data_IF_004721387641
#
_entry.id   IF_004721387641
#
_cell.length_a   1.000
_cell.length_b   1.000
_cell.length_c   1.000
_cell.angle_alpha   90.00
_cell.angle_beta   90.00
_cell.angle_gamma   90.00
#
_symmetry.space_group_name_H-M   'P 1'
#
loop_
_entity.id
_entity.type
_entity.pdbx_description
1 polymer ?
#
# COMPACT_ATOMS: atom_id res chain seq x y z
N UNK A 1 -11.76 -20.74 -35.10
CA UNK A 1 -10.27 -20.98 -36.30
C UNK A 1 -9.26 -20.61 -35.01
N UNK A 2 -8.75 -21.91 -34.50
CA UNK A 2 -7.29 -21.12 -33.70
C UNK A 2 -6.01 -21.55 -34.72
N UNK A 3 -5.58 -21.65 -35.95
CA UNK A 3 -4.54 -22.13 -36.96
C UNK A 3 -3.70 -21.01 -36.74
N UNK A 4 -2.88 -21.33 -36.09
CA UNK A 4 -1.00 -20.68 -36.52
C UNK A 4 -0.45 -21.15 -37.12
N UNK A 5 -1.24 -22.15 -38.55
CA UNK A 5 -0.48 -22.31 -40.15
C UNK A 5 -0.26 -21.28 -40.53
N UNK A 6 -1.67 -20.40 -40.93
CA UNK A 6 -1.83 -19.37 -41.59
C UNK A 6 -1.86 -17.53 -41.33
N UNK A 7 -1.10 -17.94 -39.92
CA UNK A 7 -0.99 -16.47 -38.93
C UNK A 7 -0.60 -15.58 -39.98
N UNK A 8 0.71 -15.68 -40.43
CA UNK A 8 1.47 -14.89 -41.07
C UNK A 8 0.61 -14.55 -42.22
N UNK A 9 0.13 -15.45 -43.26
CA UNK A 9 -0.47 -15.33 -44.34
C UNK A 9 -1.65 -14.36 -44.50
N UNK A 10 -2.46 -14.37 -43.50
CA UNK A 10 -3.36 -13.86 -42.74
C UNK A 10 -3.54 -12.04 -42.13
N UNK A 11 -2.15 -11.84 -41.94
CA UNK A 11 -1.95 -10.59 -40.76
C UNK A 11 -2.36 -9.48 -40.94
N UNK A 12 -1.95 -9.38 -42.57
CA UNK A 12 -2.18 -8.03 -43.15
C UNK A 12 -3.92 -7.22 -43.47
N UNK A 13 -4.50 -8.78 -43.06
CA UNK A 13 -6.05 -8.43 -42.79
C UNK A 13 -6.54 -7.62 -41.31
N UNK A 14 -5.69 -8.06 -39.97
CA UNK A 14 -6.17 -7.60 -39.11
C UNK A 14 -5.23 -7.11 -38.11
N UNK A 15 -3.72 -6.80 -38.76
CA UNK A 15 -3.02 -5.89 -38.11
C UNK A 15 -2.26 -5.23 -38.60
N UNK A 16 -1.43 -4.30 -38.31
CA UNK A 16 -0.46 -3.38 -39.25
C UNK A 16 0.97 -3.55 -38.83
N UNK A 17 1.06 -4.27 -37.99
CA UNK A 17 2.51 -4.50 -37.07
C UNK A 17 2.80 -6.06 -37.23
N UNK A 18 4.32 -6.13 -37.39
CA UNK A 18 5.18 -7.36 -37.56
C UNK A 18 5.38 -7.86 -35.91
N UNK A 19 5.41 -9.18 -35.71
CA UNK A 19 5.45 -10.01 -34.78
C UNK A 19 4.02 -9.89 -33.91
N UNK A 20 4.52 -9.86 -32.55
CA UNK A 20 3.47 -9.43 -31.56
C UNK A 20 3.02 -8.34 -30.79
N UNK A 21 2.31 -7.91 -30.82
CA UNK A 21 2.49 -6.25 -30.03
C UNK A 21 1.64 -6.87 -28.82
N UNK A 22 2.26 -6.13 -27.66
CA UNK A 22 1.85 -6.17 -26.03
C UNK A 22 0.51 -5.47 -25.75
N UNK A 23 -0.60 -6.31 -25.45
CA UNK A 23 -1.97 -5.44 -24.65
C UNK A 23 -1.70 -5.39 -22.98
N UNK A 24 -1.62 -4.42 -22.60
CA UNK A 24 -2.00 -4.03 -21.33
C UNK A 24 -3.01 -3.75 -20.34
N UNK A 25 -4.00 -4.67 -19.61
CA UNK A 25 -4.82 -4.61 -18.92
C UNK A 25 -4.55 -3.90 -17.52
N UNK A 26 -4.64 -3.14 -16.68
CA UNK A 26 -4.34 -2.89 -15.18
C UNK A 26 -5.72 -3.02 -14.46
N UNK A 27 -5.45 -3.56 -13.14
CA UNK A 27 -6.42 -3.35 -12.19
C UNK A 27 -5.74 -3.41 -10.71
N UNK A 28 -6.90 -3.14 -10.35
CA UNK A 28 -6.46 -3.12 -7.99
C UNK A 28 -6.80 -3.86 -8.01
N UNK A 29 -5.80 -5.17 -7.14
CA UNK A 29 -6.46 -6.07 -6.06
C UNK A 29 -5.39 -7.23 -6.70
N UNK A 30 -6.08 -8.91 -5.87
CA UNK A 30 -5.22 -9.51 -6.17
C UNK A 30 -5.51 -10.91 -7.40
N UNK A 31 -4.76 -11.92 -7.82
CA UNK A 31 -5.17 -13.07 -8.32
C UNK A 31 -6.59 -13.73 -7.60
N UNK A 32 -6.80 -13.59 -6.62
CA UNK A 32 -8.14 -13.24 -5.59
C UNK A 32 -9.16 -12.74 -5.56
N UNK A 33 -9.17 -11.34 -5.72
CA UNK A 33 -10.27 -10.47 -5.46
C UNK A 33 -10.68 -9.65 -7.17
N UNK A 34 -9.76 -10.45 -8.51
CA UNK A 34 -9.65 -9.46 -9.28
C UNK A 34 -11.04 -9.90 -10.10
N UNK A 35 -11.68 -9.51 -10.96
CA UNK A 35 -12.64 -9.96 -11.73
C UNK A 35 -11.76 -9.93 -13.06
N UNK A 36 -11.71 -11.22 -13.82
CA UNK A 36 -11.35 -11.49 -14.65
C UNK A 36 -11.83 -11.65 -15.67
N UNK A 37 -13.17 -11.97 -15.36
CA UNK A 37 -13.89 -11.45 -16.62
C UNK A 37 -14.23 -10.17 -17.20
N UNK A 38 -14.40 -9.43 -17.00
CA UNK A 38 -14.33 -7.66 -16.65
C UNK A 38 -12.69 -7.39 -17.73
N UNK A 39 -11.84 -8.11 -16.69
CA UNK A 39 -10.20 -8.19 -17.61
C UNK A 39 -10.21 -8.90 -19.10
N UNK A 40 -10.68 -9.32 -19.02
CA UNK A 40 -10.97 -10.17 -20.27
C UNK A 40 -11.95 -9.16 -21.62
N UNK A 41 -12.65 -8.44 -20.89
CA UNK A 41 -13.82 -7.63 -21.79
C UNK A 41 -13.29 -6.27 -22.01
N UNK A 42 -12.52 -6.03 -21.30
CA UNK A 42 -11.56 -4.74 -21.25
C UNK A 42 -10.08 -5.06 -22.48
N UNK A 43 -9.41 -6.53 -22.41
CA UNK A 43 -8.66 -6.88 -23.54
C UNK A 43 -9.20 -6.69 -24.95
N UNK A 44 -10.68 -7.20 -24.93
CA UNK A 44 -11.55 -6.83 -26.62
C UNK A 44 -11.42 -5.77 -26.64
N UNK A 45 -11.28 -4.71 -26.08
CA UNK A 45 -11.77 -3.29 -26.19
C UNK A 45 -10.17 -2.93 -26.74
N UNK A 46 -9.03 -3.36 -26.03
CA UNK A 46 -7.82 -2.97 -26.48
C UNK A 46 -7.16 -3.56 -28.17
N UNK A 47 -8.05 -4.80 -28.31
CA UNK A 47 -7.84 -5.01 -29.55
C UNK A 47 -8.36 -4.50 -30.59
N UNK A 48 -9.78 -3.91 -30.21
CA UNK A 48 -10.76 -3.19 -31.40
C UNK A 48 -9.81 -2.02 -31.94
N UNK A 49 -8.94 -1.27 -30.47
CA UNK A 49 -8.02 -0.22 -30.57
C UNK A 49 -6.83 -0.44 -31.95
N UNK A 50 -6.69 -1.41 -31.81
CA UNK A 50 -5.23 -2.31 -32.52
C UNK A 50 -5.43 -3.24 -33.05
N UNK A 51 -6.34 -3.35 -34.12
CA UNK A 51 -7.07 -4.16 -35.10
C UNK A 51 -7.50 -2.98 -36.29
N UNK A 52 -7.06 -3.42 -37.87
CA UNK A 52 -7.52 -2.90 -38.76
C UNK A 52 -9.06 -2.69 -39.27
N UNK A 53 -9.86 -3.37 -38.59
CA UNK A 53 -11.48 -3.24 -38.49
C UNK A 53 -11.71 -2.97 -37.13
N UNK A 54 -11.87 -2.23 -36.78
CA UNK A 54 -12.64 -2.21 -35.36
C UNK A 54 -14.00 -2.81 -35.58
N UNK A 55 -14.46 -2.91 -36.46
CA UNK A 55 -16.15 -3.70 -36.19
C UNK A 55 -15.63 -5.56 -35.98
N UNK A 56 -14.68 -5.93 -35.98
CA UNK A 56 -14.69 -6.99 -35.92
C UNK A 56 -14.76 -7.63 -34.41
N UNK A 57 -14.81 -6.75 -32.98
CA UNK A 57 -15.26 -7.15 -31.85
C UNK A 57 -16.61 -7.24 -32.39
N UNK A 58 -17.46 -6.19 -32.86
CA UNK A 58 -18.49 -6.26 -32.37
C UNK A 58 -19.51 -7.40 -33.15
N UNK A 59 -18.76 -8.03 -34.16
CA UNK A 59 -18.82 -9.47 -34.51
C UNK A 59 -19.01 -10.37 -34.19
N UNK A 60 -17.92 -10.55 -33.35
CA UNK A 60 -17.01 -11.75 -32.24
C UNK A 60 -18.14 -11.54 -30.97
N UNK A 61 -18.17 -10.24 -30.40
CA UNK A 61 -19.11 -10.45 -29.28
C UNK A 61 -20.71 -10.66 -29.51
N UNK A 62 -21.25 -11.34 -28.94
CA UNK A 62 -22.44 -11.34 -29.32
C UNK A 62 -23.40 -10.63 -28.73
N UNK A 63 -24.48 -9.82 -29.09
CA UNK A 63 -25.87 -9.12 -28.94
C UNK A 63 -27.14 -9.63 -29.13
N UNK A 64 -27.29 -10.97 -29.43
CA UNK A 64 -28.98 -11.41 -29.01
C UNK A 64 -29.32 -11.23 -27.96
N UNK A 65 -30.73 -11.24 -28.17
CA UNK A 65 -31.73 -10.77 -26.41
C UNK A 65 -31.19 -11.83 -25.72
N UNK A 66 -30.65 -13.28 -25.54
CA UNK A 66 -30.46 -14.08 -24.86
C UNK A 66 -29.06 -13.95 -24.64
N UNK A 67 -28.13 -12.94 -24.83
CA UNK A 67 -26.92 -12.89 -25.03
C UNK A 67 -26.61 -12.64 -22.96
N UNK A 68 -25.81 -13.34 -22.55
CA UNK A 68 -25.57 -13.33 -20.88
C UNK A 68 -24.26 -12.19 -20.61
N UNK A 69 -24.07 -11.72 -19.65
CA UNK A 69 -22.66 -11.49 -19.53
C UNK A 69 -21.35 -12.76 -19.42
N UNK A 70 -21.74 -13.63 -19.31
CA UNK A 70 -21.01 -15.02 -18.85
C UNK A 70 -20.59 -15.39 -20.66
N UNK A 71 -21.61 -15.02 -21.40
CA UNK A 71 -21.57 -15.22 -23.11
C UNK A 71 -20.67 -14.02 -23.81
N UNK A 72 -20.43 -12.84 -22.93
CA UNK A 72 -19.81 -11.65 -23.95
C UNK A 72 -18.19 -11.72 -23.41
N UNK A 73 -17.78 -12.38 -22.13
CA UNK A 73 -16.93 -12.75 -21.66
C UNK A 73 -16.03 -13.85 -22.30
N UNK A 74 -16.97 -14.79 -22.20
CA UNK A 74 -16.48 -15.96 -23.13
C UNK A 74 -16.31 -15.66 -24.62
N UNK A 75 -16.84 -15.04 -25.04
CA UNK A 75 -17.01 -14.36 -26.39
C UNK A 75 -15.19 -13.36 -26.51
N UNK A 76 -15.06 -12.57 -24.89
CA UNK A 76 -13.93 -11.65 -24.94
C UNK A 76 -12.78 -12.89 -25.28
N UNK A 77 -12.81 -13.70 -24.39
CA UNK A 77 -11.12 -14.92 -23.89
C UNK A 77 -11.62 -15.39 -25.29
N UNK A 78 -12.55 -15.97 -26.16
CA UNK A 78 -12.22 -16.61 -27.50
C UNK A 78 -11.56 -15.21 -28.33
N UNK A 79 -12.38 -14.57 -29.01
CA UNK A 79 -11.28 -13.22 -29.16
C UNK A 79 -10.18 -13.12 -29.05
N UNK A 80 -9.78 -13.04 -27.73
CA UNK A 80 -8.16 -12.98 -27.65
C UNK A 80 -7.70 -14.35 -28.13
N UNK A 81 -7.79 -15.47 -27.60
CA UNK A 81 -7.15 -16.37 -28.61
C UNK A 81 -6.97 -16.94 -30.10
N UNK A 82 -8.37 -16.24 -30.59
CA UNK A 82 -8.11 -16.05 -32.12
C UNK A 82 -6.90 -15.06 -32.12
N UNK A 83 -6.89 -14.35 -31.90
CA UNK A 83 -5.62 -13.21 -31.74
C UNK A 83 -4.49 -13.50 -31.31
N UNK A 84 -4.09 -14.18 -30.61
CA UNK A 84 -2.81 -14.53 -29.87
C UNK A 84 -1.86 -14.96 -30.94
N UNK A 85 -2.05 -14.88 -32.67
CA UNK A 85 -0.68 -14.67 -33.01
C UNK A 85 -0.10 -13.43 -33.50
N UNK A 86 -1.23 -12.45 -33.02
CA UNK A 86 -0.63 -10.92 -33.26
C UNK A 86 -0.65 -10.57 -32.26
N UNK A 87 -0.94 -10.41 -31.45
CA UNK A 87 -1.13 -9.89 -29.87
C UNK A 87 -0.54 -10.79 -28.66
N UNK A 88 0.57 -10.38 -27.38
CA UNK A 88 0.72 -10.94 -26.61
C UNK A 88 0.04 -9.99 -24.86
N UNK A 89 -0.64 -10.72 -24.50
CA UNK A 89 -1.70 -10.30 -23.45
C UNK A 89 -1.23 -10.44 -22.08
N UNK A 90 -1.06 -8.99 -21.10
CA UNK A 90 -0.53 -9.31 -20.02
C UNK A 90 -1.62 -8.48 -19.11
N UNK A 91 -2.06 -9.02 -18.03
CA UNK A 91 -3.06 -8.42 -17.04
C UNK A 91 -1.99 -7.77 -15.40
N UNK A 92 -2.26 -6.44 -15.36
CA UNK A 92 -0.82 -6.27 -14.24
C UNK A 92 -2.41 -5.74 -13.36
N UNK A 93 -1.66 -6.87 -12.02
CA UNK A 93 -2.32 -6.52 -10.69
C UNK A 93 -1.84 -5.54 -10.09
N UNK A 94 -2.14 -4.10 -9.45
CA UNK A 94 -1.95 -3.05 -9.18
C UNK A 94 -2.05 -3.18 -7.42
N UNK A 95 -1.76 -3.12 -6.69
CA UNK A 95 -1.89 -2.53 -5.33
C UNK A 95 -2.23 -0.93 -4.98
N UNK A 96 -3.07 -0.43 -4.49
CA UNK A 96 -2.36 0.81 -4.06
C UNK A 96 -4.08 0.99 -3.19
N UNK A 97 -3.79 2.38 -2.44
CA UNK A 97 -4.84 3.21 -1.66
C UNK A 97 -5.98 3.70 -2.78
N UNK A 98 -7.36 2.95 -2.79
CA UNK A 98 -8.43 3.73 -3.29
C UNK A 98 -8.79 5.32 -2.80
N UNK A 99 -8.72 4.79 -1.58
CA UNK A 99 -9.39 6.54 -0.69
C UNK A 99 -9.00 6.63 0.71
N UNK A 100 -8.68 7.74 1.01
CA UNK A 100 -8.37 7.91 2.67
C UNK A 100 -9.49 8.75 3.16
N UNK A 101 -10.03 8.80 4.34
CA UNK A 101 -10.86 9.30 4.54
C UNK A 101 -9.78 9.95 6.37
N UNK A 102 -9.81 10.89 6.49
CA UNK A 102 -9.49 11.94 7.51
C UNK A 102 -10.41 11.96 8.22
N UNK A 103 -10.72 11.67 9.79
CA UNK A 103 -11.87 12.20 10.38
C UNK A 103 -11.75 13.56 11.62
N UNK A 104 -12.50 13.73 11.82
CA UNK A 104 -12.49 15.24 12.12
C UNK A 104 -12.90 16.41 11.32
N UNK A 105 -12.05 17.35 11.88
CA UNK A 105 -12.32 18.66 11.38
C UNK A 105 -10.69 18.72 10.75
N UNK A 106 -10.72 20.37 9.79
CA UNK A 106 -9.28 20.72 9.64
C UNK A 106 -8.24 21.36 10.73
N UNK A 107 -9.59 21.97 11.76
CA UNK A 107 -8.83 22.43 13.16
C UNK A 107 -7.93 21.36 13.91
N UNK A 108 -8.88 20.15 14.16
CA UNK A 108 -8.59 19.58 14.85
C UNK A 108 -6.72 18.73 14.50
N UNK A 109 -6.41 18.81 13.24
CA UNK A 109 -5.42 18.14 12.26
C UNK A 109 -4.28 19.45 12.43
N UNK A 110 -4.71 20.56 12.62
CA UNK A 110 -4.28 22.03 12.76
C UNK A 110 -3.45 21.72 14.22
N UNK A 111 -4.31 21.41 14.88
CA UNK A 111 -4.03 21.40 16.44
C UNK A 111 -3.19 20.40 17.09
N UNK A 112 -3.25 19.50 16.29
CA UNK A 112 -1.95 18.44 16.26
C UNK A 112 -0.67 18.39 15.61
N UNK A 113 -0.60 18.95 14.64
CA UNK A 113 0.52 19.69 14.20
C UNK A 113 1.21 20.73 15.27
N UNK A 114 0.32 21.59 15.86
CA UNK A 114 0.68 22.65 16.59
C UNK A 114 1.66 22.04 17.82
N UNK A 115 1.00 20.87 18.58
CA UNK A 115 1.29 20.08 19.28
C UNK A 115 3.21 19.32 19.30
N UNK A 116 3.41 19.68 18.16
CA UNK A 116 4.69 19.33 17.90
C UNK A 116 5.73 20.51 18.06
N UNK A 117 5.14 21.44 18.22
CA UNK A 117 6.52 22.37 19.04
C UNK A 117 6.65 22.05 20.37
N UNK A 118 5.95 21.46 20.83
CA UNK A 118 6.44 20.73 22.49
C UNK A 118 7.24 19.72 22.46
N UNK A 119 7.58 19.33 21.72
CA UNK A 119 8.35 18.02 21.46
C UNK A 119 10.24 18.20 21.63
N UNK A 120 10.32 19.37 21.05
CA UNK A 120 11.98 19.87 21.04
C UNK A 120 12.32 20.40 22.68
N UNK A 121 11.23 20.44 23.52
CA UNK A 121 11.57 21.37 24.54
C UNK A 121 11.60 19.60 25.73
N UNK A 122 11.72 18.31 25.46
CA UNK A 122 12.17 17.71 25.76
C UNK A 122 13.56 16.54 25.61
N UNK A 123 14.05 16.99 24.73
CA UNK A 123 15.15 16.77 24.72
C UNK A 123 16.06 17.15 22.70
N UNK A 124 17.06 16.04 22.76
CA UNK A 124 17.56 16.18 21.41
C UNK A 124 16.19 14.89 20.01
N UNK A 125 16.66 14.05 20.82
CA UNK A 125 15.63 13.13 20.15
C UNK A 125 14.24 13.13 19.22
N UNK A 126 13.33 13.90 20.81
CA UNK A 126 12.22 14.74 20.37
C UNK A 126 12.46 15.41 19.42
N UNK A 127 13.38 16.43 19.66
CA UNK A 127 12.98 17.42 18.35
C UNK A 127 13.77 16.67 16.87
N UNK A 128 14.07 15.64 16.62
CA UNK A 128 14.43 15.08 15.48
C UNK A 128 13.08 14.91 15.25
N UNK A 129 12.62 13.82 16.25
CA UNK A 129 11.32 13.37 15.73
C UNK A 129 10.39 14.21 15.39
N UNK A 130 10.24 15.34 16.17
CA UNK A 130 9.34 16.53 15.56
C UNK A 130 9.71 16.80 14.26
N UNK A 131 10.89 16.73 13.72
CA UNK A 131 10.97 17.58 12.15
C UNK A 131 10.65 16.30 11.31
N UNK A 132 10.46 15.16 12.23
CA UNK A 132 10.17 14.08 10.97
C UNK A 132 8.45 13.88 10.82
N UNK A 133 7.67 14.44 11.69
CA UNK A 133 6.38 14.08 12.24
C UNK A 133 5.71 15.55 11.22
N UNK A 134 6.42 16.60 11.04
CA UNK A 134 5.74 17.81 10.92
C UNK A 134 5.27 17.89 9.35
N UNK A 135 6.16 17.50 7.82
CA UNK A 135 5.74 17.78 6.80
C UNK A 135 4.65 16.47 6.75
N UNK A 136 4.82 15.23 7.45
CA UNK A 136 3.15 14.50 7.52
C UNK A 136 1.88 14.77 7.89
N UNK A 137 2.61 15.78 9.20
CA UNK A 137 0.96 16.36 9.74
C UNK A 137 0.72 17.39 9.02
N UNK A 138 1.31 18.25 8.03
CA UNK A 138 1.47 19.36 7.65
C UNK A 138 0.29 18.88 6.61
N UNK A 139 0.98 17.95 6.00
CA UNK A 139 0.49 17.34 4.09
C UNK A 139 -1.26 16.18 4.86
N UNK A 140 -1.66 16.54 6.24
CA UNK A 140 -2.67 16.01 6.44
C UNK A 140 -3.73 17.30 6.69
N UNK A 141 -3.02 18.33 7.33
CA UNK A 141 -3.38 19.21 7.19
C UNK A 141 -4.05 20.06 5.56
N UNK A 142 -3.19 20.03 4.96
CA UNK A 142 -3.75 20.19 3.84
C UNK A 142 -4.28 19.74 2.52
N UNK A 143 -4.76 18.69 3.27
CA UNK A 143 -5.23 17.17 2.73
C UNK A 143 -7.04 17.95 2.68
N UNK A 144 -7.35 18.45 4.21
CA UNK A 144 -8.68 19.30 3.58
C UNK A 144 -9.06 20.70 2.77
N UNK A 145 -7.93 21.18 2.50
CA UNK A 145 -7.83 22.18 1.69
C UNK A 145 -7.96 22.24 0.08
N UNK A 146 -6.90 21.09 -0.27
CA UNK A 146 -6.85 20.35 -1.55
C UNK A 146 -6.76 19.17 -1.53
N UNK A 147 -7.95 18.37 -1.55
CA UNK A 147 -8.25 16.84 -1.23
C UNK A 147 -8.27 16.25 -2.64
N UNK A 148 -8.33 16.70 -4.01
CA UNK A 148 -8.19 16.26 -4.95
C UNK A 148 -6.96 16.54 -6.09
N UNK A 149 -5.95 17.51 -5.01
CA UNK A 149 -4.84 17.85 -6.26
C UNK A 149 -3.86 16.74 -6.44
N UNK A 150 -3.17 16.77 -7.09
CA UNK A 150 -2.19 15.84 -7.67
C UNK A 150 -1.31 15.31 -6.76
N UNK A 151 -0.90 16.93 -6.10
CA UNK A 151 0.41 16.48 -4.75
C UNK A 151 -0.52 15.66 -3.34
N UNK A 152 -1.30 15.89 -3.25
CA UNK A 152 -1.75 15.25 -2.46
C UNK A 152 -2.44 13.76 -2.53
N UNK A 153 -2.30 13.90 -3.66
CA UNK A 153 -3.00 11.87 -3.68
C UNK A 153 -1.43 11.22 -4.11
N UNK A 154 -0.41 12.00 -4.58
CA UNK A 154 1.00 11.59 -4.64
C UNK A 154 1.39 11.19 -3.36
N UNK A 155 0.92 12.11 -2.47
CA UNK A 155 1.86 12.28 -0.84
C UNK A 155 1.08 10.57 0.29
N UNK A 156 -0.51 10.43 -0.39
CA UNK A 156 -0.99 8.92 0.45
C UNK A 156 -0.67 7.92 -0.50
N UNK A 157 0.28 7.95 -1.70
CA UNK A 157 0.63 6.33 -2.16
C UNK A 157 2.54 6.67 -1.84
N UNK A 158 2.73 7.31 -0.56
CA UNK A 158 3.89 7.26 -0.30
C UNK A 158 4.40 7.24 0.99
N UNK A 159 2.78 6.58 1.62
CA UNK A 159 2.51 5.80 3.49
C UNK A 159 3.36 5.12 3.70
N UNK A 160 3.75 4.08 2.86
CA UNK A 160 4.64 2.80 3.62
C UNK A 160 5.49 2.00 1.57
N UNK A 161 6.33 1.62 1.85
CA UNK A 161 6.87 1.02 0.67
C UNK A 161 7.78 -0.53 1.66
N UNK A 162 7.62 -1.48 1.02
CA UNK A 162 8.09 -2.77 1.84
C UNK A 162 9.23 -3.44 1.08
N UNK A 163 10.22 -3.56 1.02
CA UNK A 163 11.42 -4.12 0.54
C UNK A 163 11.98 -5.32 1.22
N UNK A 164 11.63 -6.17 0.56
CA UNK A 164 11.89 -7.84 0.97
C UNK A 164 13.53 -7.72 0.87
N UNK A 165 13.86 -8.51 1.80
CA UNK A 165 15.60 -8.62 2.27
C UNK A 165 15.86 -10.16 1.65
N UNK A 166 14.82 -10.85 0.89
CA UNK A 166 15.02 -12.36 0.95
C UNK A 166 15.64 -13.33 1.80
N UNK A 167 16.93 -13.71 1.82
CA UNK A 167 16.78 -14.63 3.39
C UNK A 167 17.55 -13.46 4.47
N UNK A 168 17.80 -12.08 4.32
CA UNK A 168 18.14 -11.04 5.02
C UNK A 168 16.99 -10.24 5.64
N UNK A 169 17.16 -9.61 6.47
CA UNK A 169 15.56 -8.56 7.00
C UNK A 169 15.36 -8.22 6.11
N UNK A 170 13.80 -7.63 6.38
CA UNK A 170 12.79 -6.95 5.50
C UNK A 170 12.69 -5.64 5.88
N UNK A 171 12.57 -4.57 5.04
CA UNK A 171 12.20 -3.56 6.23
C UNK A 171 11.12 -2.45 5.60
N UNK A 172 10.63 -1.44 6.01
CA UNK A 172 9.63 -1.07 5.53
C UNK A 172 10.73 0.89 5.20
N UNK A 173 9.80 1.36 4.46
CA UNK A 173 10.19 2.78 4.29
C UNK A 173 9.09 3.84 3.76
N UNK A 174 8.86 4.98 3.47
CA UNK A 174 7.62 5.99 3.51
C UNK A 174 7.48 6.56 4.67
N UNK A 175 6.56 7.65 4.57
CA UNK A 175 6.28 8.52 5.96
C UNK A 175 5.90 7.84 7.39
N UNK A 176 5.28 6.46 7.20
CA UNK A 176 4.33 5.95 8.52
C UNK A 176 5.97 5.61 9.77
N UNK A 177 7.32 5.35 8.54
CA UNK A 177 8.49 5.14 9.41
C UNK A 177 8.35 6.34 10.39
N UNK A 178 8.26 7.67 10.68
CA UNK A 178 8.33 8.81 11.53
C UNK A 178 7.37 8.81 12.66
N UNK A 179 6.36 7.51 12.55
CA UNK A 179 5.51 6.74 13.77
C UNK A 179 6.18 5.86 14.28
N UNK A 180 7.30 5.50 13.79
CA UNK A 180 8.27 4.49 14.71
C UNK A 180 9.60 4.98 15.20
N UNK A 181 9.61 5.87 15.60
CA UNK A 181 10.73 6.40 15.76
C UNK A 181 11.52 6.00 17.22
N UNK A 182 10.93 5.43 17.97
CA UNK A 182 10.61 4.84 19.38
C UNK A 182 10.81 3.38 19.27
N UNK A 183 11.59 2.41 19.88
CA UNK A 183 11.46 0.89 19.77
C UNK A 183 10.71 0.83 21.50
N UNK A 184 10.19 -0.50 21.85
CA UNK A 184 9.44 -0.30 22.67
C UNK A 184 9.84 -0.25 24.62
N UNK A 185 11.50 -0.26 23.93
CA UNK A 185 12.26 0.00 24.61
C UNK A 185 12.88 1.40 24.98
N UNK A 186 12.37 2.08 24.35
CA UNK A 186 12.07 3.77 24.19
C UNK A 186 13.93 4.03 23.27
N UNK A 187 14.58 2.99 22.94
CA UNK A 187 15.31 3.09 21.83
C UNK A 187 15.09 4.25 20.78
N UNK A 188 15.93 5.09 20.34
CA UNK A 188 15.76 5.49 18.63
C UNK A 188 15.73 4.72 17.64
N UNK A 189 15.02 4.51 16.82
CA UNK A 189 15.32 3.64 15.70
C UNK A 189 15.74 4.52 14.37
N UNK A 190 15.52 5.62 14.58
CA UNK A 190 15.89 6.54 13.16
C UNK A 190 17.43 6.36 13.09
N UNK A 191 17.99 6.01 11.74
CA UNK A 191 19.37 5.99 11.20
C UNK A 191 19.68 6.54 10.40
N UNK A 192 20.66 7.85 10.60
CA UNK A 192 20.89 9.01 9.47
C UNK A 192 22.36 7.98 8.11
N UNK A 193 22.48 6.79 8.71
CA UNK A 193 23.03 6.30 7.66
C UNK A 193 22.44 5.59 6.79
N UNK A 194 21.26 5.35 6.80
CA UNK A 194 20.20 4.88 5.96
C UNK A 194 20.27 5.65 4.55
N UNK A 195 20.61 6.88 4.58
CA UNK A 195 21.03 7.75 3.62
C UNK A 195 22.65 7.54 2.58
N UNK A 196 23.40 6.84 3.24
CA UNK A 196 24.72 6.54 2.55
C UNK A 196 24.24 5.35 1.07
N UNK A 197 25.09 5.69 0.18
CA UNK A 197 24.81 4.74 -0.95
C UNK A 197 25.18 3.16 -0.02
N UNK A 198 24.37 2.42 -0.97
CA UNK A 198 24.67 0.99 -0.82
C UNK A 198 25.99 0.93 -0.65
N UNK A 199 27.55 0.99 -1.30
CA UNK A 199 28.95 0.99 -1.58
C UNK A 199 28.98 1.15 -0.03
N UNK A 200 28.68 2.86 0.16
CA UNK A 200 28.95 3.40 1.63
C UNK A 200 28.88 2.17 2.85
N UNK A 201 27.78 2.55 2.49
CA UNK A 201 27.03 1.19 3.86
C UNK A 201 28.14 -0.15 3.98
N UNK A 202 27.59 -0.66 2.59
CA UNK A 202 28.68 -1.91 2.90
C UNK A 202 30.56 -1.82 3.58
N UNK A 203 31.10 -1.04 2.83
CA UNK A 203 32.17 -0.28 3.51
C UNK A 203 32.27 -0.11 5.35
N UNK A 204 31.03 0.71 5.39
CA UNK A 204 30.95 0.99 6.94
C UNK A 204 30.70 -0.46 7.96
N UNK A 205 29.85 -1.07 7.22
CA UNK A 205 29.43 -2.35 8.46
C UNK A 205 30.23 -3.81 8.00
N UNK A 206 31.03 -3.73 6.74
CA UNK A 206 31.92 -5.22 6.51
C UNK A 206 33.36 -4.68 6.35
N UNK A 207 33.31 -3.62 6.09
CA UNK A 207 35.21 -3.38 5.91
C UNK A 207 35.35 -3.73 4.37
N UNK A 208 34.20 -4.42 3.13
CA UNK A 208 34.97 -4.70 2.17
C UNK A 208 35.05 -3.01 0.88
N UNK A 209 35.97 -3.30 -0.08
CA UNK A 209 35.97 -2.29 -0.86
C UNK A 209 35.33 -2.85 -2.27
N UNK A 210 34.41 -3.71 -2.24
CA UNK A 210 33.99 -4.34 -3.05
C UNK A 210 32.52 -4.34 -3.49
N UNK A 211 31.78 -3.75 -2.68
CA UNK A 211 30.18 -3.63 -2.90
C UNK A 211 30.15 -3.40 -4.05
N UNK A 212 28.60 -4.00 -4.60
CA UNK A 212 28.58 -3.82 -6.47
C UNK A 212 27.76 -2.31 -6.06
N UNK A 213 28.50 -1.23 -6.98
CA UNK A 213 27.48 -0.19 -6.71
C UNK A 213 26.27 -0.08 -7.30
N UNK A 214 25.00 0.08 -6.64
CA UNK A 214 23.99 0.29 -7.37
C UNK A 214 23.71 1.42 -6.83
N UNK A 215 23.31 2.45 -7.30
CA UNK A 215 22.96 4.00 -6.31
C UNK A 215 20.91 3.80 -6.32
N UNK A 216 20.79 2.93 -5.40
CA UNK A 216 20.23 2.77 -5.02
C UNK A 216 19.81 3.49 -3.61
N UNK A 217 19.13 4.91 -3.84
CA UNK A 217 19.05 5.24 -2.86
C UNK A 217 17.41 4.80 -1.71
N UNK A 218 18.06 4.44 -0.65
CA UNK A 218 16.95 3.06 -0.07
C UNK A 218 16.12 4.15 1.07
N UNK A 219 16.10 5.59 0.90
CA UNK A 219 15.44 6.47 1.97
C UNK A 219 14.34 7.11 1.09
N UNK A 220 13.19 7.27 1.90
CA UNK A 220 12.00 8.26 1.53
C UNK A 220 12.37 9.62 2.02
N UNK A 221 12.28 10.56 1.07
CA UNK A 221 12.99 12.00 1.13
C UNK A 221 10.56 12.81 1.31
N UNK A 222 10.54 13.67 2.36
CA UNK A 222 9.37 14.74 1.85
C UNK A 222 9.95 15.83 2.43
N UNK A 223 9.41 17.16 1.94
CA UNK A 223 9.68 18.28 1.67
C UNK A 223 11.21 18.89 2.43
N UNK A 224 11.84 18.02 1.54
CA UNK A 224 13.51 17.97 2.47
C UNK A 224 13.81 17.37 3.64
N UNK A 225 12.84 16.31 4.30
CA UNK A 225 13.24 15.35 5.63
C UNK A 225 13.13 14.21 4.89
N UNK A 226 14.10 13.62 5.46
CA UNK A 226 14.77 12.18 5.69
C UNK A 226 14.31 11.32 6.33
N UNK A 227 13.41 10.41 6.36
CA UNK A 227 12.51 9.40 6.58
C UNK A 227 13.83 8.04 6.62
N UNK A 228 14.02 7.11 8.19
CA UNK A 228 14.49 6.06 7.93
C UNK A 228 13.70 5.34 7.47
N UNK A 229 14.66 3.85 7.21
CA UNK A 229 14.07 2.82 6.89
C UNK A 229 13.88 2.44 8.32
N UNK A 230 13.42 1.08 8.26
CA UNK A 230 12.59 0.44 9.87
C UNK A 230 12.38 -1.17 9.09
N UNK A 231 13.56 -1.99 9.92
CA UNK A 231 13.43 -3.49 9.96
C UNK A 231 12.15 -4.02 10.65
N UNK A 232 11.64 -4.72 9.76
CA UNK A 232 10.09 -5.21 10.38
C UNK A 232 9.74 -5.69 11.45
N UNK A 233 11.06 -6.43 12.02
CA UNK A 233 11.11 -6.57 13.33
C UNK A 233 11.39 -5.73 14.09
N UNK A 234 11.01 -4.85 14.27
CA UNK A 234 11.01 -3.47 14.86
C UNK A 234 10.09 -2.22 15.38
N UNK A 235 9.37 -2.95 14.50
CA UNK A 235 7.88 -1.94 14.69
C UNK A 235 7.35 -2.23 15.99
N UNK A 236 7.64 -0.82 16.43
CA UNK A 236 7.36 -1.02 18.28
C UNK A 236 5.45 -0.95 18.41
N UNK A 237 4.99 -1.77 19.30
CA UNK A 237 3.92 -1.63 20.03
C UNK A 237 3.27 -0.55 19.99
N UNK A 238 2.06 -0.46 18.92
CA UNK A 238 0.85 0.64 19.07
C UNK A 238 -0.24 0.98 20.11
N UNK A 239 0.59 0.20 21.42
CA UNK A 239 0.10 0.78 22.92
C UNK A 239 1.32 0.72 24.09
N UNK A 240 0.71 1.63 25.18
CA UNK A 240 1.03 1.50 26.45
C UNK A 240 0.59 0.60 27.47
N UNK A 241 1.36 0.80 28.28
CA UNK A 241 0.46 0.24 29.40
C UNK A 241 1.47 0.65 30.86
N UNK A 242 0.55 -0.10 31.81
CA UNK A 242 0.93 0.70 33.49
C UNK A 242 0.39 0.13 34.54
N UNK A 243 1.82 -0.22 35.53
CA UNK A 243 1.19 -0.85 36.46
C UNK A 243 0.19 0.17 37.44
N UNK A 244 -1.00 0.05 37.72
CA UNK A 244 -1.63 0.60 38.91
C UNK A 244 -2.37 -0.52 40.05
N UNK A 245 -2.14 0.07 40.98
CA UNK A 245 -2.84 -0.83 42.47
C UNK A 245 -4.16 -0.16 42.15
N UNK A 246 -5.44 -1.12 41.98
CA UNK A 246 -7.03 -0.66 42.23
C UNK A 246 -7.34 -1.04 43.58
N UNK A 247 -7.86 0.05 44.16
CA UNK A 247 -8.42 0.01 45.43
C UNK A 247 -9.81 -0.21 45.14
N UNK A 248 -10.27 -1.46 45.50
CA UNK A 248 -12.08 -1.53 45.28
C UNK A 248 -12.92 -2.08 46.69
N UNK A 249 -13.00 -0.44 47.13
CA UNK A 249 -13.80 -0.56 48.42
C UNK A 249 -13.50 -1.50 49.68
N UNK A 250 -11.44 -0.95 49.80
CA UNK A 250 -10.87 -1.18 50.94
C UNK A 250 -9.97 -2.88 50.67
N UNK A 251 -10.37 -3.72 49.38
CA UNK A 251 -9.49 -4.79 48.73
C UNK A 251 -8.33 -3.79 47.68
N UNK A 252 -7.28 -4.38 48.12
CA UNK A 252 -6.57 -3.74 47.02
C UNK A 252 -6.31 -4.60 45.98
N UNK A 253 -5.65 -4.53 44.62
CA UNK A 253 -5.45 -5.59 43.99
C UNK A 253 -3.92 -5.00 42.76
N UNK A 254 -3.27 -6.11 42.49
CA UNK A 254 -2.24 -5.40 41.73
C UNK A 254 -2.69 -5.45 40.87
N UNK A 255 -2.86 -4.68 39.49
CA UNK A 255 -3.36 -4.66 37.70
C UNK A 255 -2.08 -4.01 36.84
N UNK A 256 -2.78 -4.51 35.83
CA UNK A 256 -2.12 -4.03 34.48
C UNK A 256 -3.08 -3.08 33.96
N UNK A 257 -2.64 -1.98 33.55
CA UNK A 257 -3.81 -0.86 32.48
C UNK A 257 -3.18 -1.02 30.94
N UNK A 258 -3.81 -1.48 29.85
CA UNK A 258 -3.39 -1.22 28.83
C UNK A 258 -4.48 -0.10 27.94
N UNK A 259 -3.62 0.48 27.08
CA UNK A 259 -4.38 2.08 26.27
C UNK A 259 -3.51 1.68 25.25
N UNK A 260 -3.82 1.74 23.61
CA UNK A 260 -3.33 2.20 22.82
C UNK A 260 -4.54 2.16 21.43
N UNK A 261 -3.64 1.19 20.62
CA UNK A 261 -4.47 0.94 18.96
C UNK A 261 -4.38 -0.22 19.47
N UNK A 262 -5.76 -0.63 19.20
CA UNK A 262 -5.35 -2.57 19.52
C UNK A 262 -6.23 -3.29 18.42
N UNK A 263 -6.80 -2.83 17.38
CA UNK A 263 -6.67 -3.57 16.11
C UNK A 263 -7.96 -2.60 15.29
N UNK A 264 -8.05 -2.76 14.00
CA UNK A 264 -9.05 -2.30 13.41
C UNK A 264 -10.41 -2.64 12.83
N UNK A 265 -11.31 -1.56 12.71
CA UNK A 265 -12.89 -1.94 12.37
C UNK A 265 -12.87 -2.30 10.56
N UNK A 266 -13.74 -3.43 9.95
CA UNK A 266 -13.52 -3.51 8.74
C UNK A 266 -15.08 -3.05 8.89
N UNK A 267 -15.38 -2.45 7.29
CA UNK A 267 -16.52 -1.93 7.99
C UNK A 267 -16.93 -1.76 5.86
N UNK A 268 -18.67 -0.96 5.90
CA UNK A 268 -18.99 -1.19 4.25
C UNK A 268 -18.82 0.38 3.99
N UNK A 269 -18.43 0.49 2.92
CA UNK A 269 -18.29 2.05 2.32
C UNK A 269 -19.08 2.53 1.93
N UNK A 270 -20.35 0.80 1.49
CA UNK A 270 -21.50 1.77 0.34
C UNK A 270 -21.14 2.18 -0.94
N UNK A 271 -19.85 2.43 -1.21
CA UNK A 271 -19.55 2.63 -2.59
C UNK A 271 -19.74 1.57 -4.06
N UNK A 272 -20.49 1.81 -4.97
CA UNK A 272 -20.79 0.75 -5.46
C UNK A 272 -20.00 1.64 -6.68
N UNK A 273 -19.32 1.12 -7.71
CA UNK A 273 -18.30 1.27 -8.91
C UNK A 273 -17.74 0.23 -9.37
N UNK A 274 -17.88 -0.07 -10.63
CA UNK A 274 -16.88 -0.85 -11.30
C UNK A 274 -17.10 -2.71 -10.88
N UNK A 275 -17.69 -2.78 -10.26
CA UNK A 275 -17.94 -4.52 -10.26
C UNK A 275 -17.66 -4.09 -8.77
N UNK A 276 -17.26 -2.92 -7.74
CA UNK A 276 -17.34 -3.55 -6.43
C UNK A 276 -18.44 -3.43 -5.68
N UNK A 277 -18.48 -4.00 -4.89
CA UNK A 277 -19.90 -4.34 -3.93
C UNK A 277 -19.72 -3.66 -2.81
N UNK A 278 -18.81 -2.20 -2.55
CA UNK A 278 -18.64 -1.37 -1.36
C UNK A 278 -18.69 -2.11 0.33
N UNK A 279 -18.53 -3.42 0.21
CA UNK A 279 -18.46 -4.52 1.22
C UNK A 279 -17.07 -4.87 1.91
N UNK A 280 -16.99 -4.37 3.36
CA UNK A 280 -15.74 -5.02 3.94
C UNK A 280 -14.67 -4.10 3.26
N UNK A 281 -14.53 -3.31 2.79
CA UNK A 281 -13.88 -2.81 1.75
C UNK A 281 -12.82 -1.24 2.72
N UNK A 282 -13.42 -0.88 3.70
CA UNK A 282 -12.90 0.13 4.79
C UNK A 282 -11.75 -0.33 6.11
N UNK A 283 -11.38 0.20 5.86
CA UNK A 283 -10.05 -0.18 7.52
C UNK A 283 -10.24 0.68 8.06
N UNK A 284 -10.50 1.31 9.22
CA UNK A 284 -10.74 2.38 10.15
C UNK A 284 -9.55 1.43 11.75
N UNK A 285 -8.43 2.07 12.45
CA UNK A 285 -7.38 1.44 13.24
C UNK A 285 -8.89 2.27 14.41
N UNK A 286 -8.48 1.29 15.57
CA UNK A 286 -9.48 1.24 16.33
C UNK A 286 -8.75 1.53 17.73
N UNK A 287 -8.73 2.60 18.69
CA UNK A 287 -8.46 2.72 20.39
C UNK A 287 -9.22 2.12 21.10
N UNK A 288 -8.64 1.03 21.65
CA UNK A 288 -9.10 0.48 23.40
C UNK A 288 -8.32 0.71 24.56
N UNK A 289 -8.87 0.43 25.65
CA UNK A 289 -8.08 0.19 27.03
C UNK A 289 -8.77 -1.04 27.71
N UNK A 290 -7.99 -1.08 28.03
CA UNK A 290 -8.74 -2.34 29.49
C UNK A 290 -7.44 -2.33 30.80
N UNK A 291 -8.24 -2.92 32.14
CA UNK A 291 -7.25 -3.16 33.38
C UNK A 291 -7.93 -4.51 33.39
N UNK A 292 -6.65 -5.54 33.70
CA UNK A 292 -6.91 -6.83 34.17
C UNK A 292 -5.62 -7.37 35.57
N UNK A 293 -6.75 -8.39 36.36
CA UNK A 293 -5.33 -8.51 37.17
C UNK A 293 -4.16 -9.17 37.02
N UNK A 294 -2.91 -8.88 37.17
CA UNK A 294 -2.02 -9.21 37.19
C UNK A 294 -1.67 -10.74 37.65
N UNK A 295 -1.41 -12.22 36.85
CA UNK A 295 -1.83 -12.90 37.15
C UNK A 295 -0.68 -13.09 37.81
N UNK A 296 -0.65 -14.31 39.68
CA UNK A 296 0.22 -14.35 40.09
C UNK A 296 1.29 -15.14 40.02
N UNK A 297 2.47 -15.00 39.48
CA UNK A 297 3.80 -15.47 39.08
C UNK A 297 3.97 -16.82 39.95
N UNK A 298 3.28 -18.03 40.13
CA UNK A 298 3.96 -18.91 41.62
C UNK A 298 5.51 -19.04 40.74
N UNK A 299 6.29 -18.82 42.46
CA UNK A 299 8.12 -18.35 41.78
C UNK A 299 8.13 -20.09 41.05
N UNK A 300 9.09 -20.43 40.72
CA UNK A 300 9.41 -21.39 39.46
C UNK A 300 10.66 -22.34 40.87
N UNK A 301 10.07 -23.08 41.25
CA UNK A 301 11.28 -23.67 41.78
C UNK A 301 12.24 -24.67 41.88
#
# INVERSE_FOLDING_TARGET
>A
MSGSAHAEELRHLFVTHQGKKELEVTAAGSRYTVDFGNLAEQMGHLIQKNVIDPSLREWIIPNFTTTTSNDRIVSSVVMMATLKAYFSYKMSLMCGLPEVTLLGEREDWQKLLTRLDKLPSFGKETSQWATLLKPVLTRFVSAFDEPESKENKDFWQTIVHYESGGSGPSYLSGWITAFCFFSDEGKVLYRETEWMNYSDAFEYFEGGKDAPKKDKKLGFQLDGVKFHRLDTNDIPAAYAQVDVKLDDNGQEFDTLMVAGMVGYRVSDSGKTADGHEGKNDSLQPVAGWWIFDKAEVQPQN
#
